data_IF_098782478186
#
_entry.id   IF_098782478186
#
_cell.length_a   1.000
_cell.length_b   1.000
_cell.length_c   1.000
_cell.angle_alpha   90.00
_cell.angle_beta   90.00
_cell.angle_gamma   90.00
#
_symmetry.space_group_name_H-M   'P 1'
#
loop_
_entity.id
_entity.type
_entity.pdbx_description
1 polymer ?
#
# COMPACT_ATOMS: atom_id res chain seq x y z
N UNK A 1 -8.27 6.46 3.95
CA UNK A 1 -8.54 7.31 2.37
C UNK A 1 -7.33 7.17 1.66
N UNK A 2 -7.28 6.44 0.28
CA UNK A 2 -6.21 6.58 -0.78
C UNK A 2 -5.91 8.04 -1.00
N UNK A 3 -4.21 7.54 -0.80
CA UNK A 3 -3.68 9.33 -1.38
C UNK A 3 -2.71 8.92 -2.54
N UNK A 4 -2.49 7.97 -3.02
CA UNK A 4 -2.25 7.40 -4.53
C UNK A 4 -2.12 8.09 -5.59
N UNK A 5 -0.95 8.95 -6.10
CA UNK A 5 -0.80 9.82 -7.31
C UNK A 5 -0.56 8.97 -8.67
N UNK A 6 -1.32 9.24 -9.18
CA UNK A 6 -1.55 8.33 -10.50
C UNK A 6 -0.28 8.91 -11.49
N UNK A 7 0.70 8.42 -11.84
CA UNK A 7 2.01 9.34 -12.98
C UNK A 7 1.66 9.36 -14.17
N UNK A 8 0.58 8.57 -14.49
CA UNK A 8 0.17 8.74 -16.04
C UNK A 8 -0.63 10.17 -16.48
N UNK A 9 -1.36 10.94 -15.65
CA UNK A 9 -1.92 11.64 -15.76
C UNK A 9 -1.57 13.13 -16.37
N UNK A 10 -1.81 13.21 -17.76
CA UNK A 10 -1.08 14.43 -18.63
C UNK A 10 -1.79 15.72 -17.97
N UNK A 11 -2.29 15.78 -16.73
CA UNK A 11 -2.77 17.17 -16.46
C UNK A 11 -2.03 17.52 -15.01
N UNK A 12 -1.30 18.97 -15.33
CA UNK A 12 -1.21 19.44 -14.08
C UNK A 12 -2.33 20.23 -13.16
N UNK A 13 -2.52 20.44 -12.26
CA UNK A 13 -1.82 19.49 -11.37
C UNK A 13 -1.87 17.79 -11.16
N UNK A 14 -0.80 17.03 -10.60
CA UNK A 14 -1.00 15.50 -10.80
C UNK A 14 -2.20 15.61 -9.46
N UNK A 15 -2.52 14.56 -9.69
CA UNK A 15 -4.49 14.01 -8.89
C UNK A 15 -3.88 12.87 -8.22
N UNK A 16 -4.46 13.54 -7.30
CA UNK A 16 -4.72 12.12 -6.13
C UNK A 16 -5.80 11.17 -5.96
N UNK A 17 -6.21 10.06 -6.06
CA UNK A 17 -7.28 9.02 -6.05
C UNK A 17 -8.17 9.21 -5.04
N UNK A 18 -8.23 9.87 -3.86
CA UNK A 18 -8.78 10.31 -2.91
C UNK A 18 -10.26 9.28 -2.30
N UNK A 19 -10.12 8.31 -2.80
CA UNK A 19 -10.98 7.26 -2.42
C UNK A 19 -11.18 7.16 -1.07
N UNK A 20 -12.46 6.95 -0.17
CA UNK A 20 -12.38 6.54 0.99
C UNK A 20 -13.13 4.83 1.26
N UNK A 21 -12.64 4.57 1.99
CA UNK A 21 -12.86 2.60 3.05
C UNK A 21 -13.15 3.13 4.30
N UNK A 22 -13.96 2.05 4.34
CA UNK A 22 -14.43 1.40 5.75
C UNK A 22 -13.50 0.79 6.17
N UNK A 23 -12.63 0.06 6.29
CA UNK A 23 -11.72 -0.89 6.62
C UNK A 23 -9.81 -0.19 6.13
N UNK A 24 -9.31 -0.74 6.91
CA UNK A 24 -8.38 -0.53 6.44
C UNK A 24 -7.26 -1.93 4.91
N UNK A 25 -8.18 -3.14 5.50
CA UNK A 25 -8.29 -3.51 4.36
C UNK A 25 -8.79 -3.67 3.30
N UNK A 26 -9.39 -3.31 2.95
CA UNK A 26 -10.48 -2.53 1.87
C UNK A 26 -9.26 -1.49 1.31
N UNK A 27 -8.68 -0.71 1.82
CA UNK A 27 -7.75 0.35 0.97
C UNK A 27 -6.80 -0.78 0.85
N UNK A 28 -5.98 -1.35 1.46
CA UNK A 28 -5.24 -1.54 0.65
C UNK A 28 -5.15 -2.54 -0.01
N UNK A 29 -6.36 -3.46 -0.48
CA UNK A 29 -6.71 -4.44 -1.20
C UNK A 29 -7.46 -3.32 -3.01
N UNK A 30 -7.82 -1.86 -2.86
CA UNK A 30 -8.04 -1.22 -3.99
C UNK A 30 -6.66 -1.02 -4.21
N UNK A 31 -5.61 -0.36 -3.45
CA UNK A 31 -4.37 0.23 -4.24
C UNK A 31 -3.74 -0.92 -4.67
N UNK A 32 -3.99 -2.19 -4.40
CA UNK A 32 -3.12 -3.47 -4.92
C UNK A 32 -3.68 -4.05 -6.28
N UNK A 33 -5.13 -3.80 -6.37
CA UNK A 33 -5.51 -4.08 -7.77
C UNK A 33 -5.46 -2.85 -8.34
N UNK A 34 -5.50 -1.69 -7.86
CA UNK A 34 -6.26 -0.27 -9.17
C UNK A 34 -5.05 0.00 -9.33
N UNK A 35 -3.63 0.52 -8.31
CA UNK A 35 -2.59 1.34 -8.81
C UNK A 35 -1.47 0.21 -9.32
N UNK A 36 -1.40 -0.50 -8.21
CA UNK A 36 -0.10 -1.46 -8.36
C UNK A 36 -0.26 -2.42 -9.45
N UNK A 37 -1.65 -2.96 -9.70
CA UNK A 37 -1.91 -3.77 -11.12
C UNK A 37 -1.32 -5.16 -10.91
N UNK A 38 -1.30 -6.01 -12.41
CA UNK A 38 -1.02 -7.56 -12.32
C UNK A 38 0.39 -7.87 -12.42
N UNK A 39 0.80 -9.25 -11.92
CA UNK A 39 2.24 -9.51 -11.53
C UNK A 39 3.08 -9.24 -13.00
N UNK A 40 2.46 -8.55 -14.44
CA UNK A 40 3.03 -8.23 -15.62
C UNK A 40 3.72 -6.65 -15.52
N UNK A 41 3.41 -6.23 -14.53
CA UNK A 41 4.10 -4.91 -14.32
C UNK A 41 5.79 -4.87 -13.85
N UNK A 42 6.44 -4.45 -14.37
CA UNK A 42 8.12 -4.53 -14.37
C UNK A 42 8.69 -3.74 -13.22
N UNK A 43 8.07 -2.55 -12.79
CA UNK A 43 8.34 -1.36 -12.16
C UNK A 43 7.36 -1.06 -10.55
N UNK A 44 7.34 -1.66 -10.26
CA UNK A 44 6.95 -1.82 -8.64
C UNK A 44 7.21 -0.50 -7.67
N UNK A 45 6.37 0.50 -8.22
CA UNK A 45 6.67 1.81 -7.55
C UNK A 45 5.81 1.93 -6.61
N UNK A 46 5.88 2.87 -5.52
CA UNK A 46 4.71 3.48 -4.56
C UNK A 46 4.89 4.92 -5.10
N UNK A 47 3.65 5.16 -5.31
CA UNK A 47 3.07 6.73 -5.40
C UNK A 47 2.56 7.26 -4.26
N UNK A 48 2.34 6.96 -3.42
CA UNK A 48 1.63 7.45 -2.29
C UNK A 48 2.22 9.14 -2.03
N UNK A 49 1.43 10.02 -1.85
CA UNK A 49 1.25 11.57 -1.14
C UNK A 49 2.44 11.37 -0.21
N UNK A 50 3.41 12.69 -0.48
CA UNK A 50 4.79 12.35 1.15
C UNK A 50 5.14 10.98 1.05
N UNK A 51 5.31 10.06 0.29
CA UNK A 51 6.47 8.45 -0.19
C UNK A 51 7.58 8.89 0.44
N UNK A 52 8.26 8.53 1.54
CA UNK A 52 10.31 8.63 2.27
C UNK A 52 10.34 7.81 1.02
N UNK A 53 9.87 7.39 -0.20
CA UNK A 53 10.81 6.45 -1.16
C UNK A 53 11.00 6.57 -2.54
N UNK A 54 10.72 7.76 -2.65
CA UNK A 54 10.46 9.16 -3.94
C UNK A 54 11.18 7.78 -5.06
N UNK A 55 10.52 7.18 -6.22
CA UNK A 55 10.44 7.05 -7.11
C UNK A 55 11.28 5.15 -7.17
N UNK A 56 11.39 4.59 -6.21
CA UNK A 56 12.27 3.78 -5.58
C UNK A 56 11.79 2.55 -5.81
N UNK A 57 12.10 2.01 -7.22
CA UNK A 57 11.08 -0.11 -7.32
C UNK A 57 11.73 -0.69 -6.23
N UNK A 58 10.67 -1.45 -6.21
CA UNK A 58 10.60 -2.75 -5.35
C UNK A 58 10.74 -3.50 -6.21
N UNK A 59 11.80 -4.67 -5.62
CA UNK A 59 12.07 -5.96 -6.57
C UNK A 59 11.15 -6.98 -6.92
N UNK A 60 9.70 -6.44 -5.89
CA UNK A 60 8.69 -7.49 -6.24
C UNK A 60 7.36 -7.14 -5.48
N UNK A 61 6.12 -7.57 -6.24
CA UNK A 61 4.92 -7.11 -6.20
C UNK A 61 4.39 -6.80 -4.92
N UNK A 62 4.92 -8.02 -3.92
CA UNK A 62 4.62 -8.13 -2.55
C UNK A 62 5.22 -7.18 -1.81
N UNK A 63 6.40 -6.95 -1.80
CA UNK A 63 7.54 -5.77 -1.14
C UNK A 63 6.44 -4.91 -1.70
N UNK A 64 5.85 -4.06 -2.63
CA UNK A 64 5.21 -2.81 -2.75
C UNK A 64 3.81 -3.06 -2.16
N UNK A 65 3.59 -3.93 -1.73
CA UNK A 65 1.58 -4.11 -1.25
C UNK A 65 2.20 -4.23 0.56
N UNK A 66 3.11 -5.19 0.76
CA UNK A 66 3.70 -4.73 2.32
C UNK A 66 4.27 -3.59 2.38
N UNK A 67 5.08 -2.33 1.51
CA UNK A 67 5.40 -1.17 1.81
C UNK A 67 3.97 -0.41 2.16
N UNK A 68 3.00 -0.58 1.04
CA UNK A 68 1.65 -0.05 1.23
C UNK A 68 1.11 0.73 2.68
N UNK A 69 1.10 -0.81 3.10
CA UNK A 69 0.87 -0.95 4.45
C UNK A 69 1.28 0.10 5.77
N UNK A 70 2.43 0.89 5.47
CA UNK A 70 2.83 2.03 6.01
C UNK A 70 1.93 3.00 5.99
N UNK A 71 1.34 3.61 5.08
CA UNK A 71 0.79 4.35 4.72
C UNK A 71 -0.42 4.17 4.78
N UNK A 72 -1.29 3.39 5.05
CA UNK A 72 -2.34 2.78 5.53
C UNK A 72 -2.51 2.12 7.07
N UNK A 73 -1.31 1.83 7.89
CA UNK A 73 -1.35 1.18 8.77
C UNK A 73 -2.15 -0.07 9.29
N UNK A 74 -2.42 -0.29 7.80
CA UNK A 74 -2.76 -2.08 8.60
C UNK A 74 -1.99 -3.09 8.82
N UNK A 75 -2.49 -3.89 10.32
CA UNK A 75 -1.70 -5.05 10.41
C UNK A 75 -2.58 -6.18 10.80
N UNK A 76 -2.42 -7.33 9.44
CA UNK A 76 -3.35 -7.90 9.49
C UNK A 76 -2.79 -9.38 9.91
N UNK A 77 -2.18 -9.11 11.38
CA UNK A 77 -1.34 -10.60 11.64
C UNK A 77 -1.51 -10.37 13.27
N UNK A 78 -2.10 -10.44 13.87
CA UNK A 78 -2.78 -11.05 15.07
C UNK A 78 -1.65 -11.87 15.63
N UNK A 79 -1.04 -11.90 16.93
CA UNK A 79 -0.27 -12.85 17.71
C UNK A 79 -1.51 -13.93 17.74
N UNK A 80 -0.93 -15.13 17.80
CA UNK A 80 -1.94 -16.09 18.22
C UNK A 80 -1.81 -16.38 19.95
N UNK A 81 -1.23 -15.76 20.64
CA UNK A 81 -0.80 -15.79 21.87
C UNK A 81 -2.17 -15.08 22.33
N UNK A 82 -3.19 -16.63 23.37
CA UNK A 82 -4.53 -15.91 24.08
C UNK A 82 -3.93 -14.99 25.24
N UNK A 83 -4.55 -13.13 24.96
CA UNK A 83 -4.32 -12.36 25.67
C UNK A 83 -3.04 -11.57 25.50
N UNK A 84 -2.17 -11.55 24.18
CA UNK A 84 -1.25 -10.88 23.90
C UNK A 84 -1.82 -9.58 23.20
N UNK A 85 -2.85 -9.79 22.42
CA UNK A 85 -3.66 -8.41 21.46
C UNK A 85 -2.58 -7.79 20.55
N UNK A 86 -1.44 -7.64 20.59
CA UNK A 86 -0.29 -8.20 19.34
C UNK A 86 -0.97 -7.86 18.14
N UNK A 87 -0.56 -6.91 17.39
CA UNK A 87 -0.83 -7.00 15.72
C UNK A 87 0.67 -6.37 15.13
N UNK A 88 0.65 -6.82 13.71
CA UNK A 88 1.80 -6.93 12.85
C UNK A 88 1.45 -6.26 11.93
N UNK A 89 2.15 -5.66 11.37
CA UNK A 89 2.17 -5.64 9.64
C UNK A 89 2.50 -6.49 8.67
N UNK A 90 3.26 -7.24 9.15
CA UNK A 90 4.41 -8.19 8.22
C UNK A 90 3.84 -9.68 9.27
N UNK A 91 3.85 -11.00 8.61
CA UNK A 91 4.16 -11.98 8.94
C UNK A 91 5.53 -12.75 9.78
N UNK A 92 6.66 -12.20 9.24
CA UNK A 92 8.42 -11.79 9.80
C UNK A 92 8.13 -11.81 10.96
N UNK A 93 7.33 -10.55 11.22
CA UNK A 93 7.16 -9.87 12.14
C UNK A 93 6.49 -10.38 13.83
N UNK A 94 5.67 -11.16 13.30
CA UNK A 94 4.60 -12.01 14.14
C UNK A 94 5.57 -13.19 15.23
#
# INVERSE_FOLDING_TARGET
>A
ICKWIDPEQLTNPKKSCNKTFSTMHELVTHVSVEHVGGPEQSNHVCFWEECPREGKPFKAKYKLVNHIRVHTGEKPFPCPFPGCGKVFARSENL
#
